data_IF_640305228078
#
_entry.id   IF_640305228078
#
_cell.length_a   1.000
_cell.length_b   1.000
_cell.length_c   1.000
_cell.angle_alpha   90.00
_cell.angle_beta   90.00
_cell.angle_gamma   90.00
#
_symmetry.space_group_name_H-M   'P 1'
#
loop_
_entity.id
_entity.type
_entity.pdbx_description
1 polymer ?
#
# COMPACT_ATOMS: atom_id res chain seq x y z
N UNK A 1 -0.59 13.77 8.75
CA UNK A 1 -0.08 13.20 8.01
C UNK A 1 0.82 14.08 7.15
N UNK A 2 2.10 13.82 6.96
CA UNK A 2 3.11 14.29 6.13
C UNK A 2 3.11 13.47 4.82
N UNK A 3 2.52 14.18 3.91
CA UNK A 3 2.63 13.76 2.40
C UNK A 3 3.76 14.24 1.77
N UNK A 4 5.32 13.79 2.43
CA UNK A 4 5.94 15.11 1.75
C UNK A 4 6.03 15.09 0.52
N UNK A 5 5.46 13.95 -0.63
CA UNK A 5 5.29 13.81 -2.00
C UNK A 5 4.05 14.64 -2.46
N UNK A 6 3.29 15.68 -1.86
CA UNK A 6 2.19 16.40 -2.12
C UNK A 6 2.25 16.98 -3.37
N UNK A 7 3.31 17.34 -4.12
CA UNK A 7 3.61 18.12 -5.22
C UNK A 7 3.57 16.98 -6.66
N UNK A 8 3.71 15.43 -6.22
CA UNK A 8 3.69 14.59 -7.55
C UNK A 8 1.79 14.07 -7.43
N UNK A 9 1.34 13.98 -5.99
CA UNK A 9 0.01 13.42 -6.08
C UNK A 9 -1.14 14.56 -6.78
N UNK A 10 -0.75 15.92 -6.82
CA UNK A 10 -1.58 16.75 -6.90
C UNK A 10 -1.70 16.40 -8.65
N UNK A 11 -0.60 16.50 -9.03
CA UNK A 11 -0.72 16.11 -10.65
C UNK A 11 -1.27 15.14 -11.42
N UNK A 12 -1.57 14.16 -11.16
CA UNK A 12 -1.75 12.40 -11.02
C UNK A 12 -3.76 13.09 -10.40
N UNK A 13 -4.49 12.61 -11.70
CA UNK A 13 -5.80 12.40 -11.96
C UNK A 13 -6.21 10.85 -11.98
N UNK A 14 -6.28 10.42 -12.26
CA UNK A 14 -6.38 9.12 -13.16
C UNK A 14 -6.33 8.38 -11.17
N UNK A 15 -7.51 7.64 -11.11
CA UNK A 15 -7.51 7.19 -9.69
C UNK A 15 -6.87 5.87 -9.80
N UNK A 16 -6.59 4.82 -10.51
CA UNK A 16 -5.71 3.75 -10.85
C UNK A 16 -4.16 4.23 -10.73
N UNK A 17 -3.65 5.17 -11.00
CA UNK A 17 -2.41 5.86 -11.39
C UNK A 17 -1.89 6.62 -10.44
N UNK A 18 -2.80 6.96 -9.31
CA UNK A 18 -2.73 7.29 -7.97
C UNK A 18 -2.41 6.16 -6.87
N UNK A 19 -3.20 5.25 -6.75
CA UNK A 19 -3.01 3.72 -6.60
C UNK A 19 -1.60 3.35 -6.65
N UNK A 20 -1.14 3.34 -7.80
CA UNK A 20 -0.01 2.56 -8.35
C UNK A 20 1.28 4.01 -7.70
N UNK A 21 1.25 5.13 -8.01
CA UNK A 21 2.02 5.57 -7.78
C UNK A 21 1.93 5.49 -5.86
N UNK A 22 1.47 5.56 -5.57
CA UNK A 22 1.47 5.55 -3.98
C UNK A 22 2.05 3.88 -3.75
N UNK A 23 2.04 2.86 -4.12
CA UNK A 23 2.93 1.76 -3.95
C UNK A 23 4.25 2.19 -4.39
N UNK A 24 4.41 2.64 -5.27
CA UNK A 24 5.91 3.03 -5.59
C UNK A 24 6.37 4.18 -4.74
N UNK A 25 6.11 4.84 -4.75
CA UNK A 25 6.30 6.16 -3.41
C UNK A 25 6.22 5.94 -2.45
N UNK A 26 5.26 5.84 -1.38
CA UNK A 26 5.04 5.67 -0.38
C UNK A 26 5.40 5.23 0.73
N UNK A 27 5.74 5.58 2.17
CA UNK A 27 6.97 5.21 2.74
C UNK A 27 6.57 3.88 3.51
N UNK A 28 7.35 3.21 3.72
CA UNK A 28 6.90 2.26 4.58
C UNK A 28 6.26 1.86 5.63
N UNK A 29 5.29 1.23 6.21
CA UNK A 29 4.66 1.42 7.26
C UNK A 29 5.33 1.09 8.93
N UNK A 30 6.07 -0.40 8.68
CA UNK A 30 7.27 -0.64 9.11
C UNK A 30 8.27 -1.01 8.73
N UNK A 31 9.24 -1.42 9.41
CA UNK A 31 10.99 -1.86 8.91
C UNK A 31 11.63 -3.10 8.89
N UNK A 32 11.18 -3.63 7.68
CA UNK A 32 11.45 -5.02 7.23
C UNK A 32 13.25 -5.33 7.81
N UNK A 33 13.41 -3.98 7.27
CA UNK A 33 15.46 -4.36 7.51
C UNK A 33 15.99 -4.78 6.06
N UNK A 34 14.65 -5.17 4.79
CA UNK A 34 15.17 -5.33 3.58
C UNK A 34 14.44 -4.43 2.68
N UNK A 35 14.18 -3.29 3.01
CA UNK A 35 12.65 -2.91 2.02
C UNK A 35 13.51 -1.83 0.61
N UNK A 36 12.90 -2.03 -0.58
CA UNK A 36 13.19 -2.07 -1.70
C UNK A 36 12.94 -0.34 -1.46
N UNK A 37 14.57 0.51 -2.02
CA UNK A 37 14.49 1.56 -2.10
C UNK A 37 13.27 2.37 -2.97
N UNK A 38 12.81 3.23 -2.87
CA UNK A 38 12.02 3.92 -3.70
C UNK A 38 12.68 4.41 -5.03
N UNK A 39 14.14 4.76 -5.14
CA UNK A 39 14.70 4.85 -6.36
C UNK A 39 14.63 3.66 -6.76
N UNK A 40 14.81 2.08 -6.88
CA UNK A 40 15.13 1.27 -7.35
C UNK A 40 14.00 1.09 -8.07
N UNK A 41 12.66 0.85 -7.39
CA UNK A 41 11.32 0.59 -7.53
C UNK A 41 10.92 1.09 -8.63
N UNK A 42 11.06 2.78 -8.63
CA UNK A 42 10.66 3.45 -9.65
C UNK A 42 11.19 3.73 -10.44
N UNK A 43 12.76 3.79 -10.92
CA UNK A 43 13.47 4.00 -11.37
C UNK A 43 13.57 5.52 -12.28
N UNK A 44 14.71 5.50 -12.77
CA UNK A 44 15.12 7.26 -12.96
C UNK A 44 13.73 7.81 -14.38
N UNK A 45 13.10 7.17 -14.92
CA UNK A 45 11.84 7.18 -15.86
C UNK A 45 10.99 7.30 -15.16
N UNK A 46 10.36 7.03 -13.82
CA UNK A 46 9.48 6.46 -13.10
C UNK A 46 8.02 7.51 -12.73
N UNK A 47 8.90 8.87 -12.72
CA UNK A 47 7.64 10.04 -12.54
C UNK A 47 7.39 10.19 -14.09
N UNK A 48 7.90 9.77 -14.88
CA UNK A 48 8.04 10.71 -16.77
C UNK A 48 6.53 9.20 -17.17
N UNK A 49 6.81 8.09 -16.90
CA UNK A 49 6.05 7.55 -17.07
C UNK A 49 5.05 7.14 -15.98
N UNK A 50 4.69 7.40 -15.19
CA UNK A 50 3.62 7.75 -14.37
C UNK A 50 2.64 9.56 -14.77
N UNK A 51 3.11 9.92 -15.40
CA UNK A 51 2.51 11.18 -15.76
C UNK A 51 1.68 10.82 -17.07
N UNK A 52 2.77 10.14 -18.15
CA UNK A 52 2.46 9.90 -19.53
C UNK A 52 1.01 8.98 -19.46
N UNK A 53 1.30 7.70 -18.05
CA UNK A 53 0.05 6.86 -18.24
C UNK A 53 -1.21 7.67 -17.16
N UNK A 54 -0.90 8.68 -16.52
CA UNK A 54 -2.21 9.74 -16.13
C UNK A 54 -2.93 10.40 -17.13
N UNK A 55 -2.16 10.59 -18.30
CA UNK A 55 -2.68 11.36 -19.38
C UNK A 55 -3.44 10.20 -20.61
N UNK A 56 -2.94 8.94 -20.13
CA UNK A 56 -3.54 8.00 -20.85
C UNK A 56 -3.63 6.43 -20.12
N UNK A 57 -4.56 6.93 -18.89
CA UNK A 57 -4.81 5.58 -18.29
C UNK A 57 -5.31 4.37 -18.96
N UNK A 58 -5.78 3.93 -20.15
CA UNK A 58 -6.31 3.18 -20.45
C UNK A 58 -5.59 1.56 -20.55
N UNK A 59 -4.23 1.68 -21.05
CA UNK A 59 -3.42 0.53 -20.70
C UNK A 59 -3.63 -0.37 -19.28
N UNK A 60 -3.17 0.60 -18.14
CA UNK A 60 -3.45 0.48 -16.94
C UNK A 60 -5.33 0.15 -16.45
N UNK A 61 -6.05 0.39 -16.80
CA UNK A 61 -7.87 0.45 -16.70
C UNK A 61 -7.59 -0.67 -17.24
N UNK A 62 -7.57 -1.60 -18.42
CA UNK A 62 -7.87 -2.57 -19.42
C UNK A 62 -6.75 -3.52 -18.71
N UNK A 63 -5.53 -3.52 -18.56
CA UNK A 63 -5.24 -4.66 -17.30
C UNK A 63 -5.70 -5.14 -15.99
N UNK A 64 -6.36 -4.16 -15.25
CA UNK A 64 -7.17 -4.31 -14.35
C UNK A 64 -8.13 -4.99 -14.46
N UNK A 65 -9.24 -4.11 -15.19
CA UNK A 65 -10.35 -4.94 -16.01
C UNK A 65 -10.57 -6.12 -16.43
N UNK A 66 -9.65 -7.14 -17.39
CA UNK A 66 -9.00 -8.11 -17.36
C UNK A 66 -8.77 -8.99 -16.33
N UNK A 67 -8.82 -8.54 -14.76
CA UNK A 67 -8.25 -9.49 -13.94
C UNK A 67 -9.46 -8.89 -12.77
N UNK A 68 -10.36 -8.20 -12.69
CA UNK A 68 -11.39 -7.62 -11.51
C UNK A 68 -12.52 -9.36 -12.29
N UNK A 69 -12.96 -9.48 -11.30
CA UNK A 69 -13.63 -8.23 -9.85
C UNK A 69 -12.66 -9.22 -8.84
N UNK A 70 -11.93 -7.91 -7.94
CA UNK A 70 -10.93 -8.17 -7.16
C UNK A 70 -11.58 -8.51 -5.63
N UNK A 71 -13.24 -8.23 -5.62
CA UNK A 71 -13.92 -8.06 -4.51
C UNK A 71 -13.30 -7.06 -3.24
N UNK A 72 -13.17 -7.39 -2.27
CA UNK A 72 -12.70 -6.68 -1.01
C UNK A 72 -11.26 -6.96 -0.67
N UNK A 73 -9.98 -7.41 -1.50
CA UNK A 73 -9.21 -8.10 -1.63
C UNK A 73 -8.17 -6.84 -2.06
N UNK A 74 -7.94 -6.42 -1.04
CA UNK A 74 -7.00 -4.15 -1.41
C UNK A 74 -5.69 -5.12 -2.17
N UNK A 75 -4.76 -6.48 -1.43
CA UNK A 75 -3.85 -6.96 -1.65
C UNK A 75 -3.31 -7.55 -2.52
N UNK A 76 -4.81 -8.17 -3.33
CA UNK A 76 -4.52 -8.78 -4.82
C UNK A 76 -4.68 -7.66 -5.80
N UNK A 77 -5.68 -6.27 -5.43
CA UNK A 77 -5.61 -5.45 -6.20
C UNK A 77 -4.03 -4.63 -6.77
N UNK A 78 -3.52 -4.63 -5.03
CA UNK A 78 -1.88 -3.64 -5.00
C UNK A 78 -1.16 -4.55 -5.70
N UNK A 79 -1.32 -6.04 -5.81
CA UNK A 79 -0.21 -6.89 -6.91
C UNK A 79 -0.44 -6.94 -8.25
N UNK A 80 -2.12 -6.63 -8.81
CA UNK A 80 -1.92 -6.13 -10.24
C UNK A 80 -1.42 -5.38 -10.46
N UNK A 81 -1.44 -3.96 -10.11
CA UNK A 81 -0.81 -2.80 -9.90
C UNK A 81 0.74 -3.17 -10.14
N UNK A 82 1.36 -3.57 -9.18
CA UNK A 82 2.78 -3.87 -8.86
C UNK A 82 3.13 -5.02 -10.36
N UNK A 83 2.25 -5.70 -10.88
CA UNK A 83 2.49 -6.47 -11.87
C UNK A 83 2.86 -5.91 -12.88
N UNK A 84 1.52 -4.79 -13.19
CA UNK A 84 1.41 -3.95 -14.63
C UNK A 84 2.70 -3.04 -14.54
N UNK A 85 3.36 -2.33 -13.74
CA UNK A 85 4.38 -1.68 -13.30
C UNK A 85 5.33 -2.27 -13.52
N UNK A 86 6.18 -3.92 -12.92
CA UNK A 86 7.01 -4.93 -13.63
C UNK A 86 7.02 -5.04 -14.99
N UNK A 87 5.92 -5.16 -15.81
CA UNK A 87 5.90 -5.57 -16.69
C UNK A 87 6.31 -4.56 -18.14
N UNK A 88 5.72 -3.46 -17.95
CA UNK A 88 5.65 -2.29 -18.87
C UNK A 88 7.09 -1.28 -18.48
N UNK A 89 6.93 -1.06 -17.38
CA UNK A 89 8.44 0.26 -16.74
C UNK A 89 9.54 -0.46 -17.14
N UNK A 90 10.26 0.33 -18.03
CA UNK A 90 11.66 0.40 -18.95
C UNK A 90 12.79 -0.18 -17.95
N UNK A 91 12.80 -0.23 -16.80
CA UNK A 91 13.83 -0.36 -16.26
C UNK A 91 13.82 -1.70 -15.46
N UNK A 92 12.17 -2.57 -15.39
CA UNK A 92 12.01 -3.69 -15.25
C UNK A 92 11.37 -4.79 -16.43
N UNK A 93 12.00 -5.57 -15.66
CA UNK A 93 11.27 -6.85 -16.01
C UNK A 93 10.99 -8.24 -14.86
N UNK A 94 9.22 -8.48 -15.93
CA UNK A 94 9.04 -9.60 -14.47
C UNK A 94 9.27 -10.71 -14.91
N UNK A 95 9.37 -11.88 -14.32
CA UNK A 95 10.44 -13.04 -14.53
C UNK A 95 9.16 -13.98 -13.80
N UNK A 96 8.31 -13.72 -12.67
CA UNK A 96 7.29 -14.74 -11.84
C UNK A 96 6.63 -13.64 -11.26
N UNK A 97 5.28 -14.39 -10.95
CA UNK A 97 4.65 -13.77 -9.85
C UNK A 97 3.65 -14.96 -9.47
N UNK A 98 3.19 -14.92 -8.06
CA UNK A 98 2.69 -15.54 -7.52
C UNK A 98 3.33 -17.01 -7.27
N UNK A 99 4.67 -17.39 -7.36
CA UNK A 99 5.40 -18.53 -8.10
C UNK A 99 5.39 -19.26 -6.38
N UNK A 100 4.89 -20.50 -6.80
CA UNK A 100 4.50 -21.73 -5.41
C UNK A 100 5.84 -22.15 -5.45
N UNK A 101 6.21 -22.47 -3.85
CA UNK A 101 6.94 -23.55 -3.41
C UNK A 101 6.40 -24.61 -2.94
N UNK A 102 6.95 -25.78 -3.13
CA UNK A 102 6.61 -26.92 -2.97
C UNK A 102 7.66 -27.67 -2.06
N UNK A 103 7.76 -29.05 -1.13
CA UNK A 103 8.08 -29.54 -0.12
C UNK A 103 7.02 -30.77 -0.15
N UNK A 104 7.46 -32.06 -0.49
CA UNK A 104 6.84 -33.10 -0.72
C UNK A 104 5.62 -33.24 -1.03
N UNK A 105 5.11 -32.54 -1.99
CA UNK A 105 3.45 -32.32 -2.47
C UNK A 105 3.00 -31.22 -1.79
N UNK A 106 3.60 -30.50 -0.89
CA UNK A 106 2.35 -29.62 0.22
C UNK A 106 3.17 -28.44 -0.52
N UNK A 107 2.58 -27.07 -0.15
CA UNK A 107 2.71 -26.27 -0.45
C UNK A 107 3.35 -25.21 0.40
N UNK A 108 4.61 -24.66 0.45
CA UNK A 108 5.37 -24.31 1.65
C UNK A 108 5.15 -22.68 1.41
N UNK A 109 4.56 -22.02 0.13
CA UNK A 109 4.35 -20.74 0.37
C UNK A 109 4.56 -20.32 -1.04
N UNK A 110 3.98 -18.56 -1.52
CA UNK A 110 4.13 -18.59 -2.90
C UNK A 110 5.50 -17.13 -2.32
N UNK A 111 6.08 -16.77 -3.64
CA UNK A 111 6.71 -15.63 -4.01
C UNK A 111 5.92 -14.38 -4.80
N UNK A 112 5.59 -13.26 -4.36
CA UNK A 112 4.62 -12.47 -4.75
C UNK A 112 5.10 -12.32 -6.32
N UNK A 113 6.49 -11.72 -5.99
CA UNK A 113 7.38 -11.73 -7.18
C UNK A 113 8.87 -12.15 -7.20
N UNK A 114 9.21 -12.04 -8.75
CA UNK A 114 10.91 -12.49 -9.36
C UNK A 114 10.87 -11.44 -10.27
N UNK A 115 11.47 -10.19 -10.23
CA UNK A 115 11.68 -9.23 -11.05
C UNK A 115 13.10 -8.79 -11.47
N UNK A 116 13.99 -8.38 -12.43
CA UNK A 116 15.03 -7.69 -12.66
C UNK A 116 14.55 -6.15 -12.54
N UNK A 117 15.18 -5.75 -11.64
CA UNK A 117 15.54 -4.01 -11.84
C UNK A 117 16.46 -3.25 -12.28
N UNK A 118 16.94 -2.44 -13.38
CA UNK A 118 18.41 -2.26 -13.85
C UNK A 118 19.25 -3.26 -13.81
N UNK A 119 19.06 -4.21 -14.21
CA UNK A 119 19.61 -5.89 -14.09
C UNK A 119 19.80 -6.31 -12.78
N UNK A 120 19.61 -5.92 -11.77
CA UNK A 120 19.86 -6.78 -10.70
C UNK A 120 18.51 -7.50 -10.35
N UNK A 121 18.68 -8.64 -9.82
CA UNK A 121 17.22 -9.57 -9.77
C UNK A 121 17.05 -9.16 -8.44
N UNK A 122 15.63 -9.25 -8.25
CA UNK A 122 14.73 -9.07 -6.83
C UNK A 122 13.73 -10.28 -6.64
N UNK A 123 13.37 -10.91 -5.49
CA UNK A 123 12.85 -11.30 -4.97
C UNK A 123 11.81 -10.48 -3.88
N UNK A 124 10.32 -10.16 -4.09
CA UNK A 124 10.08 -8.92 -4.01
C UNK A 124 8.70 -9.37 -3.36
N UNK A 125 8.47 -8.91 -1.72
CA UNK A 125 7.40 -9.57 -1.02
C UNK A 125 6.42 -8.34 -0.66
N UNK A 126 5.09 -8.28 -1.25
CA UNK A 126 4.56 -6.88 -1.02
C UNK A 126 3.38 -7.43 -0.02
N UNK A 127 3.36 -5.91 1.14
CA UNK A 127 2.00 -6.12 2.22
C UNK A 127 1.46 -4.72 1.80
N UNK A 128 0.68 -4.36 2.24
CA UNK A 128 -0.54 -3.41 1.78
C UNK A 128 -1.86 -3.49 3.02
N UNK A 129 -1.07 -2.59 4.46
CA UNK A 129 -1.71 -2.69 5.89
C UNK A 129 -1.93 -1.58 6.58
N UNK A 130 -3.34 -1.39 6.85
CA UNK A 130 -3.84 -0.56 7.88
C UNK A 130 -3.98 -0.68 9.39
N UNK A 131 -3.40 -0.44 10.17
CA UNK A 131 -3.35 -0.90 11.57
C UNK A 131 -3.53 0.26 12.11
N UNK A 132 -4.40 0.24 13.29
CA UNK A 132 -4.57 1.23 14.37
C UNK A 132 -4.89 0.41 15.75
N UNK A 133 -4.43 1.21 16.87
CA UNK A 133 -4.49 0.66 18.27
C UNK A 133 -3.77 1.70 19.03
N UNK A 134 -3.74 1.53 20.57
CA UNK A 134 -3.22 2.47 21.29
C UNK A 134 -1.87 2.26 21.56
N UNK A 135 -1.74 1.21 21.37
CA UNK A 135 0.10 0.78 21.91
C UNK A 135 0.49 0.44 20.21
N UNK A 136 1.96 -0.46 20.22
CA UNK A 136 2.23 -0.64 19.14
C UNK A 136 2.03 -2.09 19.03
N UNK A 137 2.33 -2.90 20.28
CA UNK A 137 1.71 -4.05 20.58
C UNK A 137 0.03 -4.40 19.77
N UNK A 138 -0.32 -3.60 20.39
CA UNK A 138 -1.82 -3.69 19.81
C UNK A 138 -2.55 -3.69 18.68
N UNK A 139 -1.53 -3.06 18.01
CA UNK A 139 -2.07 -2.41 16.27
C UNK A 139 -2.53 -4.27 15.57
N UNK A 140 -3.62 -3.41 14.84
CA UNK A 140 -4.85 -4.29 14.30
C UNK A 140 -5.36 -3.46 13.28
N UNK A 141 -5.68 -4.60 12.43
CA UNK A 141 -6.70 -4.10 11.64
C UNK A 141 -8.14 -3.54 11.49
N UNK A 142 -8.87 -3.38 10.75
CA UNK A 142 -10.54 -3.07 10.67
C UNK A 142 -11.06 -4.60 11.06
N UNK A 143 -10.12 -5.71 10.30
CA UNK A 143 -10.10 -7.17 11.28
C UNK A 143 -9.05 -7.37 11.94
N UNK A 144 -9.93 -7.69 13.47
CA UNK A 144 -9.29 -7.71 14.56
C UNK A 144 -8.20 -9.10 14.72
N UNK A 145 -8.34 -9.98 13.65
CA UNK A 145 -7.24 -10.67 13.61
C UNK A 145 -6.14 -10.47 12.82
N UNK A 146 -6.09 -9.26 12.06
CA UNK A 146 -4.85 -8.96 11.18
C UNK A 146 -4.45 -7.85 12.17
N UNK A 147 -2.73 -8.69 12.66
CA UNK A 147 -2.28 -7.89 13.56
C UNK A 147 -0.36 -7.68 13.12
N UNK A 148 0.01 -6.78 13.17
CA UNK A 148 1.12 -5.91 12.80
C UNK A 148 2.07 -7.28 13.45
N UNK A 149 2.40 -7.22 14.65
CA UNK A 149 3.66 -8.11 14.84
C UNK A 149 3.42 -9.67 14.28
N UNK A 150 2.09 -10.53 14.08
CA UNK A 150 2.05 -11.48 13.62
C UNK A 150 2.56 -11.17 11.97
N UNK A 151 1.80 -10.23 11.11
CA UNK A 151 2.37 -10.11 9.49
C UNK A 151 3.93 -9.48 9.95
N UNK A 152 4.34 -9.02 10.43
CA UNK A 152 6.08 -8.55 10.44
C UNK A 152 6.78 -10.11 10.76
N UNK A 153 6.34 -11.03 11.41
CA UNK A 153 6.76 -12.26 11.40
C UNK A 153 6.83 -13.09 10.12
N UNK A 154 5.77 -13.21 9.85
CA UNK A 154 4.96 -14.09 8.23
C UNK A 154 5.89 -13.17 6.91
N UNK A 155 6.12 -12.03 7.10
CA UNK A 155 7.18 -11.19 6.05
C UNK A 155 8.41 -11.62 6.19
N UNK A 156 9.27 -12.21 7.16
CA UNK A 156 10.38 -12.70 7.17
C UNK A 156 10.54 -13.77 6.36
N UNK A 157 9.40 -14.81 7.26
CA UNK A 157 8.98 -16.23 6.30
C UNK A 157 9.68 -16.08 4.98
N UNK A 158 8.26 -15.22 4.53
CA UNK A 158 8.23 -15.14 2.66
C UNK A 158 9.53 -14.64 2.26
N UNK A 159 10.09 -13.86 2.67
CA UNK A 159 11.50 -13.05 2.47
C UNK A 159 12.82 -14.30 2.34
N UNK A 160 12.62 -15.24 3.30
CA UNK A 160 13.41 -16.25 3.22
C UNK A 160 12.93 -17.72 1.90
N UNK A 161 12.07 -17.50 1.78
CA UNK A 161 11.43 -18.60 0.86
C UNK A 161 12.05 -19.59 -0.12
N UNK A 162 12.81 -18.46 -1.30
CA UNK A 162 13.15 -18.11 -2.51
C UNK A 162 15.01 -18.74 -1.99
N UNK A 163 15.11 -18.40 -0.68
CA UNK A 163 16.74 -19.59 -0.12
C UNK A 163 16.59 -20.47 0.32
N UNK A 164 15.75 -21.17 0.63
CA UNK A 164 15.40 -22.40 1.25
C UNK A 164 16.16 -23.41 -0.18
N UNK A 165 16.08 -24.55 0.26
CA UNK A 165 16.67 -25.49 -0.69
C UNK A 165 15.70 -25.91 -2.20
N UNK A 166 14.27 -25.73 -1.64
CA UNK A 166 12.83 -25.71 -2.36
C UNK A 166 12.42 -24.90 -3.28
N UNK A 167 12.80 -23.81 -2.69
CA UNK A 167 13.25 -22.46 -3.54
C UNK A 167 14.32 -22.05 -4.32
N UNK A 168 15.08 -22.35 -4.26
CA UNK A 168 16.20 -22.85 -5.24
C UNK A 168 16.26 -24.02 -5.95
N UNK A 169 15.68 -24.80 -5.89
CA UNK A 169 14.86 -25.74 -7.25
C UNK A 169 14.21 -25.45 -7.92
N UNK A 170 13.14 -24.78 -7.08
CA UNK A 170 11.90 -23.75 -7.71
C UNK A 170 12.53 -22.98 -8.68
N UNK A 171 13.13 -22.21 -8.51
CA UNK A 171 13.89 -20.93 -9.48
C UNK A 171 14.71 -21.79 -10.58
N UNK A 172 15.26 -23.22 -10.26
CA UNK A 172 16.02 -23.71 -11.17
C UNK A 172 15.22 -24.58 -12.45
N UNK A 173 14.49 -24.90 -11.98
CA UNK A 173 13.03 -26.02 -12.53
C UNK A 173 12.48 -24.98 -13.51
N UNK A 174 11.98 -23.65 -13.21
CA UNK A 174 10.84 -22.77 -13.86
C UNK A 174 12.18 -22.10 -14.69
N UNK A 175 13.41 -22.53 -14.67
CA UNK A 175 14.22 -21.48 -15.91
C UNK A 175 14.25 -19.76 -15.07
N UNK A 176 14.29 -19.71 -14.15
CA UNK A 176 14.50 -18.29 -13.12
C UNK A 176 15.69 -18.09 -12.72
N UNK A 177 16.12 -16.86 -13.50
CA UNK A 177 17.09 -16.00 -12.79
C UNK A 177 17.62 -16.77 -11.23
N UNK A 178 18.80 -16.99 -10.83
CA UNK A 178 18.86 -17.63 -9.53
C UNK A 178 19.83 -16.24 -8.76
N UNK A 179 19.56 -16.80 -7.49
CA UNK A 179 20.14 -16.30 -6.26
C UNK A 179 19.57 -14.64 -6.17
N UNK A 180 17.91 -14.36 -6.17
CA UNK A 180 17.15 -13.21 -6.25
C UNK A 180 17.77 -12.48 -4.70
N UNK A 181 17.69 -11.09 -4.41
CA UNK A 181 18.06 -10.77 -3.70
C UNK A 181 16.74 -10.11 -3.11
N UNK A 182 16.86 -10.72 -1.92
CA UNK A 182 15.00 -10.58 -1.23
C UNK A 182 15.12 -9.29 -0.42
N UNK A 183 13.76 -8.71 -1.12
CA UNK A 183 13.35 -7.68 -0.24
C UNK A 183 11.61 -7.24 -0.45
N UNK A 184 11.53 -6.10 0.80
CA UNK A 184 9.94 -5.78 0.96
C UNK A 184 9.90 -4.80 0.07
N UNK A 185 8.10 -4.49 -0.22
CA UNK A 185 7.42 -3.68 -0.38
C UNK A 185 6.13 -3.13 0.47
N UNK A 186 6.47 -2.66 1.49
CA UNK A 186 5.69 -2.44 2.81
C UNK A 186 4.93 -0.96 2.59
N UNK A 187 3.58 -1.30 2.48
CA UNK A 187 3.07 -0.11 2.38
C UNK A 187 1.74 -0.04 3.95
N UNK A 188 1.35 1.70 3.80
CA UNK A 188 0.10 1.66 4.68
C UNK A 188 0.35 2.58 5.11
N UNK A 189 -0.54 2.60 6.67
CA UNK A 189 -0.99 3.88 7.79
C UNK A 189 -0.93 3.50 8.88
N UNK A 190 -0.39 3.70 9.80
CA UNK A 190 -0.31 3.56 11.26
C UNK A 190 -1.24 4.46 11.73
N UNK A 191 -2.48 4.57 13.02
CA UNK A 191 -3.13 4.86 13.16
C UNK A 191 -3.12 5.01 14.77
N UNK A 192 -3.07 6.28 14.96
CA UNK A 192 -2.99 6.60 16.82
C UNK A 192 -3.73 6.99 17.27
N UNK A 193 -4.02 7.42 18.72
CA UNK A 193 -4.86 8.72 18.93
C UNK A 193 -3.94 9.63 19.12
N UNK A 194 -4.93 10.67 19.37
CA UNK A 194 -4.36 11.96 19.27
C UNK A 194 -3.00 12.14 19.84
N UNK A 195 -2.16 12.74 20.01
CA UNK A 195 -0.79 13.00 20.89
C UNK A 195 -0.32 11.47 21.14
N UNK A 196 -0.44 10.61 20.67
CA UNK A 196 0.57 9.65 20.40
C UNK A 196 1.85 9.78 19.74
N UNK A 197 2.83 9.95 20.17
CA UNK A 197 4.63 10.21 20.08
C UNK A 197 5.46 8.84 20.14
N UNK A 198 5.08 7.79 20.58
CA UNK A 198 6.13 6.70 20.85
C UNK A 198 6.17 5.64 19.75
N UNK A 199 7.72 5.85 19.11
CA UNK A 199 7.87 4.91 18.15
C UNK A 199 8.63 3.77 18.48
N UNK A 200 8.53 2.61 18.13
CA UNK A 200 8.60 1.33 18.96
C UNK A 200 9.28 0.64 17.89
N UNK A 201 10.29 -0.39 17.27
CA UNK A 201 10.41 -0.90 16.12
C UNK A 201 9.11 -2.21 16.63
N UNK A 202 8.71 -2.64 15.35
CA UNK A 202 9.29 -2.44 13.99
C UNK A 202 8.76 -1.15 13.00
N UNK A 203 7.88 -0.35 13.65
CA UNK A 203 6.99 0.81 13.08
C UNK A 203 8.28 1.75 12.94
N UNK A 204 7.71 2.21 11.28
CA UNK A 204 9.23 2.91 10.34
C UNK A 204 9.05 5.03 11.00
N UNK A 205 8.99 5.13 11.85
CA UNK A 205 8.99 6.75 12.70
C UNK A 205 8.44 7.60 11.10
N UNK A 206 8.82 7.45 10.07
CA UNK A 206 9.05 8.22 8.97
C UNK A 206 7.13 7.98 8.02
N UNK A 207 6.92 7.04 9.09
CA UNK A 207 5.42 6.17 8.02
C UNK A 207 4.07 6.97 7.96
N UNK A 208 3.16 7.20 6.80
CA UNK A 208 2.03 7.63 7.40
C UNK A 208 1.38 7.24 8.58
N UNK A 209 0.73 8.18 9.16
CA UNK A 209 -0.20 7.92 10.11
C UNK A 209 -1.62 8.64 10.18
N UNK A 210 -2.20 8.27 10.97
CA UNK A 210 -3.83 8.92 10.56
C UNK A 210 -3.90 8.57 12.45
N UNK A 211 -5.30 9.23 12.37
CA UNK A 211 -6.10 9.57 14.30
C UNK A 211 -6.66 7.24 14.44
N UNK A 212 -6.31 7.00 15.12
CA UNK A 212 -7.17 5.88 15.61
C UNK A 212 -8.73 6.17 16.89
N UNK A 213 -9.72 5.94 16.49
CA UNK A 213 -10.77 6.45 17.35
C UNK A 213 -11.57 5.23 17.71
N UNK A 214 -12.02 4.99 18.70
CA UNK A 214 -13.27 3.93 18.56
C UNK A 214 -14.89 4.98 19.09
N UNK A 215 -15.10 5.75 19.93
CA UNK A 215 -15.84 6.91 20.07
C UNK A 215 -15.30 8.24 18.72
N UNK A 216 -16.64 8.58 18.20
CA UNK A 216 -16.09 10.08 17.58
C UNK A 216 -15.79 11.34 18.85
N UNK A 217 -16.16 11.00 20.05
CA UNK A 217 -15.73 11.89 21.36
C UNK A 217 -14.18 11.82 21.56
N UNK A 218 -13.63 10.83 20.85
CA UNK A 218 -12.10 10.90 20.75
C UNK A 218 -11.47 11.86 19.69
N UNK A 219 -12.43 12.16 18.79
CA UNK A 219 -11.93 13.00 17.72
C UNK A 219 -12.31 14.56 18.21
N UNK A 220 -10.76 15.45 17.84
CA UNK A 220 -10.84 16.50 17.67
C UNK A 220 -11.10 17.11 16.22
N UNK A 221 -12.35 17.86 16.14
CA UNK A 221 -13.21 18.91 14.92
C UNK A 221 -12.96 20.00 14.82
N UNK A 222 -11.00 20.16 14.35
CA UNK A 222 -10.27 21.44 14.66
C UNK A 222 -10.28 22.09 13.27
N UNK A 223 -10.66 21.39 12.40
CA UNK A 223 -11.06 22.12 10.80
C UNK A 223 -12.35 22.66 10.82
N UNK A 224 -12.72 23.93 10.72
CA UNK A 224 -14.49 24.45 10.40
C UNK A 224 -14.73 24.16 9.25
N UNK A 225 -13.42 24.35 8.16
CA UNK A 225 -14.40 23.95 6.87
C UNK A 225 -14.21 22.32 6.06
N UNK A 226 -13.72 21.38 6.94
CA UNK A 226 -13.28 20.40 6.68
C UNK A 226 -14.47 19.46 6.50
N UNK A 227 -14.42 18.47 5.03
CA UNK A 227 -15.48 17.76 4.35
C UNK A 227 -14.31 15.70 5.08
N UNK A 228 -15.25 15.57 4.53
CA UNK A 228 -14.84 13.64 5.22
C UNK A 228 -15.46 13.31 4.08
N UNK A 229 -14.64 11.54 4.11
CA UNK A 229 -15.51 10.77 2.86
C UNK A 229 -14.70 9.45 3.29
N UNK A 230 -15.76 8.31 3.41
CA UNK A 230 -15.59 7.12 3.99
C UNK A 230 -15.36 6.04 2.80
N UNK A 231 -14.04 5.90 2.76
CA UNK A 231 -13.46 5.26 2.43
C UNK A 231 -13.61 3.83 1.66
N UNK A 232 -14.13 3.37 0.94
CA UNK A 232 -13.97 1.84 0.26
C UNK A 232 -13.29 1.28 -0.06
N UNK A 233 -12.70 0.09 0.35
CA UNK A 233 -11.53 -0.73 0.71
C UNK A 233 -10.88 -0.30 0.08
N UNK A 234 -11.17 -1.05 -1.72
CA UNK A 234 -10.37 -0.47 -2.68
C UNK A 234 -9.38 0.50 -3.42
N UNK A 235 -10.35 2.11 -2.01
CA UNK A 235 -9.04 3.27 -2.43
C UNK A 235 -8.37 3.78 -1.18
N UNK A 236 -8.06 2.59 -0.46
CA UNK A 236 -6.99 2.63 0.80
C UNK A 236 -5.83 3.22 0.57
N UNK A 237 -5.17 2.86 -0.85
CA UNK A 237 -3.62 2.77 -1.44
C UNK A 237 -3.19 4.35 -1.29
N UNK A 238 -3.95 4.96 -2.02
CA UNK A 238 -3.60 6.76 -2.46
C UNK A 238 -4.30 7.27 -1.56
N UNK A 239 -4.05 8.83 -1.35
CA UNK A 239 -4.76 9.71 -0.76
C UNK A 239 -6.21 9.98 -1.15
N UNK A 240 -7.33 10.66 -0.76
CA UNK A 240 -8.70 10.60 -1.26
C UNK A 240 -8.46 12.05 -1.85
N UNK A 241 -9.26 11.97 -3.29
CA UNK A 241 -9.23 13.26 -4.04
C UNK A 241 -10.49 13.33 -5.02
N UNK A 242 -11.90 13.80 -4.34
CA UNK A 242 -12.93 13.29 -4.35
C UNK A 242 -13.64 15.04 -4.92
N UNK A 243 -15.17 14.60 -5.59
CA UNK A 243 -15.56 15.49 -5.76
C UNK A 243 -16.48 15.99 -4.80
N UNK A 244 -16.93 17.31 -4.88
CA UNK A 244 -17.94 17.60 -3.59
C UNK A 244 -19.34 16.68 -3.15
N UNK A 245 -19.80 16.59 -3.98
CA UNK A 245 -20.42 15.46 -4.32
C UNK A 245 -20.31 14.10 -3.47
N UNK A 246 -18.99 13.74 -3.05
CA UNK A 246 -18.82 12.78 -2.60
C UNK A 246 -18.32 12.86 -1.25
N UNK A 247 -18.52 14.52 -0.45
CA UNK A 247 -18.07 14.37 0.62
C UNK A 247 -19.18 14.58 1.50
N UNK A 248 -18.79 14.12 2.86
CA UNK A 248 -20.05 14.00 4.17
C UNK A 248 -19.32 15.22 4.83
N UNK A 249 -20.56 15.83 5.70
CA UNK A 249 -20.46 16.49 6.78
C UNK A 249 -20.27 15.93 8.03
N UNK A 250 -19.94 17.07 9.28
CA UNK A 250 -19.52 16.15 10.61
C UNK A 250 -20.79 15.98 11.15
N UNK A 251 -22.06 15.95 10.92
CA UNK A 251 -23.23 15.43 11.21
C UNK A 251 -23.34 13.85 10.69
N UNK A 252 -23.12 14.20 9.52
CA UNK A 252 -23.28 13.03 8.48
C UNK A 252 -22.35 11.93 8.76
N UNK A 253 -20.59 11.98 9.04
CA UNK A 253 -19.72 11.52 9.30
C UNK A 253 -19.94 10.92 10.55
N UNK A 254 -20.34 11.23 11.68
CA UNK A 254 -20.52 10.54 13.29
C UNK A 254 -21.70 9.66 13.26
N UNK A 255 -22.44 9.34 11.70
CA UNK A 255 -22.77 8.31 11.71
C UNK A 255 -22.88 6.90 11.38
N UNK A 256 -20.71 7.04 10.88
CA UNK A 256 -20.02 5.92 10.58
C UNK A 256 -19.54 5.24 11.80
N UNK A 257 -19.81 4.22 11.99
CA UNK A 257 -19.58 3.14 13.34
C UNK A 257 -18.26 2.32 13.01
N UNK A 258 -17.48 2.25 11.68
CA UNK A 258 -16.42 1.77 11.35
C UNK A 258 -16.07 1.68 9.89
N UNK A 259 -14.75 2.08 9.75
CA UNK A 259 -14.40 2.15 8.21
C UNK A 259 -13.05 3.47 8.42
N UNK A 260 -12.67 3.41 7.71
CA UNK A 260 -11.15 4.69 6.99
C UNK A 260 -12.33 5.66 6.33
N UNK A 261 -11.50 6.99 7.26
CA UNK A 261 -12.46 8.33 6.38
C UNK A 261 -11.06 9.05 6.10
N UNK A 262 -11.17 9.54 5.06
CA UNK A 262 -10.42 10.57 4.79
C UNK A 262 -11.29 12.23 5.29
N UNK A 263 -10.41 12.86 6.16
CA UNK A 263 -10.15 14.25 6.18
C UNK A 263 -10.19 15.20 5.18
N UNK A 264 -10.98 16.08 4.14
CA UNK A 264 -10.59 16.60 3.48
C UNK A 264 -10.49 18.39 3.37
N UNK A 265 -9.72 18.32 2.60
CA UNK A 265 -9.91 19.93 2.43
C UNK A 265 -9.57 20.18 0.67
N UNK A 266 -10.38 21.51 0.95
CA UNK A 266 -10.67 22.24 -1.06
C UNK A 266 -9.10 22.78 -1.30
N UNK A 267 -8.84 22.15 -2.74
CA UNK A 267 -7.90 23.14 -3.36
C UNK A 267 -8.04 23.39 -4.12
N UNK A 268 -7.10 24.12 -5.23
CA UNK A 268 -7.43 24.82 -6.23
C UNK A 268 -7.44 24.69 -7.35
N UNK A 269 -7.28 22.83 -7.63
CA UNK A 269 -8.09 22.20 -8.85
C UNK A 269 -9.41 21.97 -8.83
N UNK A 270 -10.51 22.33 -7.51
CA UNK A 270 -11.85 22.29 -7.29
C UNK A 270 -11.81 20.71 -6.95
N UNK A 271 -10.92 20.24 -6.02
CA UNK A 271 -11.64 18.49 -5.64
C UNK A 271 -11.30 18.82 -4.30
N UNK A 272 -11.40 17.42 -3.50
CA UNK A 272 -11.51 17.86 -1.83
C UNK A 272 -10.51 17.14 -1.71
N UNK A 273 -9.13 17.17 -1.26
CA UNK A 273 -8.06 16.69 -1.18
C UNK A 273 -8.14 15.72 0.50
N UNK A 274 -7.60 14.81 0.70
CA UNK A 274 -7.13 14.05 2.09
C UNK A 274 -6.37 14.79 2.72
N UNK A 275 -6.50 15.48 3.39
CA UNK A 275 -5.24 16.07 4.62
C UNK A 275 -4.97 15.22 5.62
N UNK A 276 -5.66 14.30 6.55
CA UNK A 276 -5.53 13.15 7.54
C UNK A 276 -6.35 12.10 6.98
N UNK A 277 -5.78 11.30 7.69
CA UNK A 277 -7.08 9.68 7.76
C UNK A 277 -6.97 9.27 8.98
N UNK A 278 -8.61 8.59 9.44
CA UNK A 278 -9.67 8.38 10.63
C UNK A 278 -9.53 7.06 10.73
N UNK A 279 -8.89 6.14 11.29
CA UNK A 279 -9.41 5.07 11.45
C UNK A 279 -10.79 5.05 12.63
N UNK A 280 -11.57 4.57 12.57
CA UNK A 280 -13.03 4.17 13.07
C UNK A 280 -13.07 3.19 13.25
N UNK A 281 -12.78 2.57 14.47
CA UNK A 281 -12.89 1.21 15.03
C UNK A 281 -13.98 0.78 16.02
N UNK A 282 -14.27 -0.12 15.81
CA UNK A 282 -15.47 -0.80 16.95
C UNK A 282 -15.36 -0.71 17.98
#
# INVERSE_FOLDING_TARGET
>A
MNYALDALWWKLTAPSVRDLASLLTAPPLWQSGCELSVRELLGEQGFRYLLALDADPAPLTEHLTQRAPFGHRLGIYAEELLAFWFAHAPHAKLHARNLPVFSDGQTLGAADFVVSLNRQVYHIELACKYYGGSQVQDLRGLNPKDMLAGKAVKLVQQLNLLHTPQGRETLTTQALPDSPVSVSVVRGIGFFPHGFDAFEPPLNPYGWRGVYIRNWAEYRFERTEARYHLLDRMAYLAPARVAETDTLNETEIRRIDNGLIAVLELRPDGFWHEAERIMKAV
#
